data_IF_735925435994
#
_entry.id   IF_735925435994
#
_cell.length_a   1.000
_cell.length_b   1.000
_cell.length_c   1.000
_cell.angle_alpha   90.00
_cell.angle_beta   90.00
_cell.angle_gamma   90.00
#
_symmetry.space_group_name_H-M   'P 1'
#
loop_
_entity.id
_entity.type
_entity.pdbx_description
1 polymer ?
#
# COMPACT_ATOMS: atom_id res chain seq x y z
N UNK A 1 -13.62 -18.24 9.77
CA UNK A 1 -12.59 -17.27 10.35
C UNK A 1 -11.89 -16.36 9.59
N UNK A 2 -11.93 -15.22 9.74
CA UNK A 2 -11.21 -14.11 8.21
C UNK A 2 -9.94 -14.44 8.72
N UNK A 3 -8.67 -14.53 7.82
CA UNK A 3 -7.18 -14.81 8.72
C UNK A 3 -7.25 -13.45 8.69
N UNK A 4 -6.28 -12.66 9.92
CA UNK A 4 -5.69 -11.84 10.92
C UNK A 4 -4.52 -11.79 10.57
N UNK A 5 -3.83 -10.93 10.60
CA UNK A 5 -2.10 -10.57 10.49
C UNK A 5 -1.66 -9.38 11.21
N UNK A 6 -1.17 -9.24 12.26
CA UNK A 6 -0.72 -8.18 13.49
C UNK A 6 0.39 -7.78 12.49
N UNK A 7 -0.31 -6.08 12.02
CA UNK A 7 1.16 -4.95 11.32
C UNK A 7 1.67 -4.02 12.65
N UNK A 8 3.12 -3.87 12.97
CA UNK A 8 3.15 -3.07 13.83
C UNK A 8 4.05 -2.28 13.25
N UNK A 9 3.51 -0.90 12.72
CA UNK A 9 4.51 0.18 11.87
C UNK A 9 4.32 0.86 12.61
N UNK A 10 5.38 2.41 12.15
CA UNK A 10 5.04 3.40 13.33
C UNK A 10 4.54 4.44 12.50
N UNK A 11 3.38 5.30 12.97
CA UNK A 11 2.60 6.39 11.94
C UNK A 11 2.38 7.17 13.48
N UNK A 12 2.90 8.55 12.12
CA UNK A 12 2.57 9.85 13.08
C UNK A 12 1.78 9.92 14.02
N UNK A 13 2.01 10.86 14.84
CA UNK A 13 0.89 10.64 15.94
C UNK A 13 -0.23 11.86 15.67
N UNK A 14 -0.35 12.90 14.50
CA UNK A 14 -1.02 13.80 14.41
C UNK A 14 -2.23 13.34 13.09
N UNK A 15 -1.01 11.60 12.52
CA UNK A 15 -2.82 10.93 11.43
C UNK A 15 -3.25 9.84 12.67
N UNK A 16 -2.28 8.89 13.86
CA UNK A 16 -3.37 8.82 14.70
C UNK A 16 -4.29 9.09 15.32
N UNK A 17 -4.25 10.31 15.35
CA UNK A 17 -4.96 11.29 16.46
C UNK A 17 -6.27 11.75 15.45
N UNK A 18 -5.91 11.91 14.33
CA UNK A 18 -7.26 11.43 13.23
C UNK A 18 -8.17 10.36 12.88
N UNK A 19 -7.46 9.30 13.04
CA UNK A 19 -8.15 7.81 12.96
C UNK A 19 -8.97 7.92 14.53
N UNK A 20 -8.63 8.25 15.68
CA UNK A 20 -9.01 8.40 16.44
C UNK A 20 -10.43 9.05 16.56
N UNK A 21 -10.01 10.31 16.09
CA UNK A 21 -11.65 11.31 16.19
C UNK A 21 -12.30 10.72 14.93
N UNK A 22 -11.94 9.53 14.09
CA UNK A 22 -13.13 9.27 13.16
C UNK A 22 -13.74 8.23 14.03
N UNK A 23 -12.49 7.55 15.14
CA UNK A 23 -13.33 6.56 15.88
C UNK A 23 -14.62 6.98 17.21
N UNK A 24 -13.71 7.79 17.09
CA UNK A 24 -14.91 8.94 18.33
C UNK A 24 -16.09 8.94 18.06
N UNK A 25 -16.53 9.25 16.44
CA UNK A 25 -17.36 10.03 15.95
C UNK A 25 -18.96 8.73 15.25
N UNK A 26 -18.11 8.08 15.87
CA UNK A 26 -18.60 6.34 15.10
C UNK A 26 -18.81 5.79 13.88
N UNK A 27 -17.60 6.32 13.20
CA UNK A 27 -17.54 5.80 11.90
C UNK A 27 -16.82 5.04 11.66
N UNK A 28 -15.99 4.24 12.90
CA UNK A 28 -15.24 3.04 12.58
C UNK A 28 -15.12 2.32 13.55
N UNK A 29 -15.94 0.98 14.20
CA UNK A 29 -15.83 0.48 15.29
C UNK A 29 -14.69 0.71 16.22
N UNK A 30 -13.45 1.16 15.87
CA UNK A 30 -11.74 0.55 16.49
C UNK A 30 -11.16 1.30 15.18
N UNK A 31 -9.76 1.28 15.89
CA UNK A 31 -8.38 1.79 14.57
C UNK A 31 -7.94 0.61 13.93
N UNK A 32 -8.39 -0.12 14.30
CA UNK A 32 -7.76 -1.99 13.50
C UNK A 32 -9.06 -1.66 11.87
N UNK A 33 -10.13 -1.03 12.41
CA UNK A 33 -11.44 -1.19 11.26
C UNK A 33 -10.58 0.10 9.94
N UNK A 34 -10.55 1.12 10.97
CA UNK A 34 -9.93 2.33 10.05
C UNK A 34 -9.14 1.89 9.13
N UNK A 35 -7.72 1.43 9.74
CA UNK A 35 -6.70 1.39 8.95
C UNK A 35 -6.79 0.51 8.35
N UNK A 36 -7.77 -0.50 8.60
CA UNK A 36 -8.11 -1.86 7.16
C UNK A 36 -8.70 -1.24 5.65
N UNK A 37 -10.19 -0.21 6.32
CA UNK A 37 -10.08 0.84 5.18
C UNK A 37 -9.23 1.40 4.18
N UNK A 38 -8.42 2.33 5.49
CA UNK A 38 -7.45 2.66 4.64
C UNK A 38 -6.83 2.25 3.58
N UNK A 39 -6.42 0.72 3.83
CA UNK A 39 -5.43 -0.46 3.43
C UNK A 39 -6.27 -0.79 2.01
N UNK A 40 -7.78 -0.86 2.31
CA UNK A 40 -8.07 -1.29 1.17
C UNK A 40 -8.11 -0.33 -0.02
N UNK A 41 -8.66 1.11 0.85
CA UNK A 41 -8.54 1.96 -0.58
C UNK A 41 -7.32 2.13 -1.47
N UNK A 42 -6.16 2.48 -0.03
CA UNK A 42 -5.11 2.39 -0.98
C UNK A 42 -4.86 1.88 -2.49
N UNK A 43 -5.27 0.51 -1.70
CA UNK A 43 -5.04 -0.67 -3.17
C UNK A 43 -5.51 -0.23 -4.14
N UNK A 44 -7.18 -0.73 -3.78
CA UNK A 44 -8.49 0.10 -4.83
C UNK A 44 -7.50 1.33 -5.60
N UNK A 45 -7.17 2.14 -5.03
CA UNK A 45 -6.18 3.68 -5.66
C UNK A 45 -5.16 3.21 -6.80
N UNK A 46 -4.70 2.19 -6.13
CA UNK A 46 -3.32 1.73 -7.35
C UNK A 46 -3.86 0.31 -7.71
N UNK A 47 -4.90 -0.04 -7.57
CA UNK A 47 -5.01 -1.63 -9.03
C UNK A 47 -5.71 -0.35 -10.04
N UNK A 48 -6.59 0.65 -10.19
CA UNK A 48 -7.14 1.06 -11.40
C UNK A 48 -6.29 2.07 -12.52
N UNK A 49 -4.90 2.13 -11.72
CA UNK A 49 -3.76 2.63 -12.34
C UNK A 49 -2.73 1.67 -13.19
N UNK A 50 -2.86 2.31 -14.71
CA UNK A 50 -1.55 1.30 -15.43
C UNK A 50 -0.17 1.57 -14.88
N UNK A 51 0.78 0.57 -14.67
CA UNK A 51 2.21 0.62 -14.44
C UNK A 51 2.31 2.31 -14.34
N UNK A 52 2.50 2.94 -15.87
CA UNK A 52 2.84 3.80 -15.75
C UNK A 52 2.33 5.13 -15.31
N UNK A 53 1.00 4.62 -15.02
CA UNK A 53 -0.04 6.08 -14.26
C UNK A 53 0.66 5.94 -12.92
N UNK A 54 1.13 4.42 -12.36
CA UNK A 54 1.54 4.85 -10.61
C UNK A 54 2.63 5.24 -10.38
N UNK A 55 3.65 5.07 -11.80
CA UNK A 55 5.01 5.31 -11.82
C UNK A 55 5.54 6.98 -11.73
N UNK A 56 4.19 7.69 -12.75
CA UNK A 56 3.89 9.23 -12.94
C UNK A 56 3.51 9.16 -11.50
N UNK A 57 2.53 9.02 -10.69
CA UNK A 57 2.04 9.24 -9.44
C UNK A 57 2.85 9.52 -8.51
N UNK A 58 3.94 8.55 -8.46
CA UNK A 58 4.95 8.59 -7.43
C UNK A 58 6.05 9.50 -7.80
N UNK A 59 6.34 9.71 -9.00
CA UNK A 59 7.15 10.47 -9.75
C UNK A 59 6.95 11.93 -9.47
N UNK A 60 5.83 12.38 -9.42
CA UNK A 60 4.94 13.35 -9.33
C UNK A 60 5.09 13.70 -7.74
N UNK A 61 4.47 13.22 -6.98
CA UNK A 61 4.50 12.65 -5.36
C UNK A 61 5.89 12.60 -4.69
N UNK A 62 7.19 12.81 -5.13
CA UNK A 62 8.26 12.71 -4.93
C UNK A 62 8.77 11.52 -3.80
N UNK A 63 7.76 10.59 -4.55
CA UNK A 63 8.16 9.36 -3.51
C UNK A 63 8.94 8.08 -4.53
N UNK A 64 9.68 8.67 -6.01
CA UNK A 64 10.52 7.80 -6.77
C UNK A 64 11.68 9.41 -6.63
N UNK A 65 13.01 8.44 -6.76
CA UNK A 65 14.22 9.41 -6.95
C UNK A 65 13.90 10.10 -8.33
N UNK A 66 14.47 11.56 -8.79
CA UNK A 66 14.33 12.11 -9.86
C UNK A 66 15.48 11.39 -11.04
N UNK A 67 16.06 10.47 -10.44
CA UNK A 67 17.23 9.84 -11.45
C UNK A 67 16.67 9.17 -12.56
N UNK A 68 16.34 9.08 -13.78
CA UNK A 68 15.19 8.51 -15.00
C UNK A 68 14.51 8.93 -14.99
N UNK A 69 14.05 8.43 -15.93
CA UNK A 69 12.08 9.26 -16.16
C UNK A 69 11.22 8.08 -15.99
N UNK A 70 9.71 8.42 -15.56
CA UNK A 70 9.24 7.68 -15.11
C UNK A 70 8.99 5.98 -15.40
N UNK A 71 8.97 6.07 -17.22
CA UNK A 71 8.91 5.13 -18.23
C UNK A 71 10.23 3.91 -17.60
N UNK A 72 11.50 4.31 -17.63
CA UNK A 72 12.43 3.79 -17.14
C UNK A 72 12.14 2.75 -15.50
N UNK A 73 11.37 3.60 -14.84
CA UNK A 73 11.27 3.17 -13.54
C UNK A 73 10.02 1.92 -13.46
N UNK A 74 9.26 1.85 -14.11
CA UNK A 74 8.05 1.30 -14.14
C UNK A 74 8.48 -0.16 -14.37
N UNK A 75 9.16 -0.19 -16.25
CA UNK A 75 9.25 -1.30 -16.32
C UNK A 75 10.51 -1.87 -15.72
N UNK A 76 11.70 -1.18 -14.99
CA UNK A 76 12.44 -2.08 -14.05
C UNK A 76 11.69 -2.64 -12.91
N UNK A 77 10.85 -2.11 -12.22
CA UNK A 77 9.67 -1.95 -11.32
C UNK A 77 8.71 -3.72 -11.36
N UNK A 78 8.36 -3.63 -12.71
CA UNK A 78 7.11 -4.95 -13.38
C UNK A 78 8.10 -6.32 -13.18
N UNK A 79 9.15 -5.88 -13.98
CA UNK A 79 10.54 -7.24 -13.07
C UNK A 79 10.67 -7.10 -11.69
N UNK A 80 10.88 -6.50 -11.00
CA UNK A 80 11.13 -6.85 -9.37
C UNK A 80 9.55 -7.18 -8.96
N UNK A 81 8.30 -7.06 -9.09
CA UNK A 81 7.13 -7.38 -8.89
C UNK A 81 6.94 -8.92 -9.26
N UNK A 82 7.28 -9.07 -10.82
CA UNK A 82 7.40 -10.43 -11.09
C UNK A 82 8.11 -11.50 -10.35
N UNK A 83 9.01 -11.11 -9.89
CA UNK A 83 10.24 -11.74 -8.77
C UNK A 83 9.89 -11.91 -7.52
N UNK A 84 8.99 -11.27 -6.98
CA UNK A 84 8.56 -10.63 -5.67
C UNK A 84 7.51 -11.83 -5.58
N UNK A 85 6.21 -11.33 -6.73
CA UNK A 85 5.19 -12.65 -6.30
C UNK A 85 5.45 -13.99 -6.60
N UNK A 86 6.64 -14.30 -7.59
CA UNK A 86 7.07 -15.48 -7.78
C UNK A 86 7.90 -15.82 -6.14
N UNK A 87 8.41 -15.23 -5.77
CA UNK A 87 8.51 -15.65 -4.67
C UNK A 87 8.06 -15.84 -3.31
N UNK A 88 6.61 -15.10 -3.61
CA UNK A 88 5.48 -15.61 -2.75
C UNK A 88 4.64 -16.99 -2.97
N UNK A 89 4.10 -17.34 -4.07
CA UNK A 89 3.48 -18.19 -4.39
C UNK A 89 4.73 -19.88 -4.37
N UNK A 90 6.10 -19.27 -4.28
CA UNK A 90 6.62 -20.94 -4.21
C UNK A 90 6.69 -21.03 -2.55
N UNK A 91 6.53 -20.04 -1.43
CA UNK A 91 6.44 -20.21 -0.39
C UNK A 91 5.38 -21.04 0.13
N UNK A 92 4.42 -20.54 -0.75
CA UNK A 92 3.07 -21.30 -0.56
C UNK A 92 2.99 -22.95 -0.74
N UNK A 93 3.80 -23.26 -1.38
CA UNK A 93 3.77 -24.91 -2.32
C UNK A 93 4.92 -25.61 -1.38
N UNK A 94 5.39 -24.94 -0.85
CA UNK A 94 6.56 -26.03 0.59
C UNK A 94 6.34 -26.38 2.15
N UNK A 95 4.62 -26.10 2.53
CA UNK A 95 3.99 -26.68 3.59
C UNK A 95 3.50 -27.94 3.63
#
# INVERSE_FOLDING_TARGET
MTDTVLLQVRVSAALLRRVDELCAEGLFKNRSDAVNDALRYLVLRYSRTSPEGRATALYLGGRLPRSGSPTELVFKASRRREEVLERWTRSDTTS
#
